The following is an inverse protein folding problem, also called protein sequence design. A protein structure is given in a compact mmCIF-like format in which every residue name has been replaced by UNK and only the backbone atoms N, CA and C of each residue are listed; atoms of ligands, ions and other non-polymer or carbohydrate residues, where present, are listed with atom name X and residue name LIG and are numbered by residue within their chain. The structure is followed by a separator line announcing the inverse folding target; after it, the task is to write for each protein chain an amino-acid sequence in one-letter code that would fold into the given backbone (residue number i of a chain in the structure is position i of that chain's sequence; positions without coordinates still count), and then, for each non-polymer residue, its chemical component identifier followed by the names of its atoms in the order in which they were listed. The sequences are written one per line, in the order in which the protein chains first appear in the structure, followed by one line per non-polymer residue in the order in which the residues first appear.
data_IF_827780690002
#
_entry.id   IF_827780690002
#
_cell.length_a   1.000
_cell.length_b   1.000
_cell.length_c   1.000
_cell.angle_alpha   90.00
_cell.angle_beta   90.00
_cell.angle_gamma   90.00
#
_symmetry.space_group_name_H-M   'P 1'
#
loop_
_entity.id
_entity.type
_entity.pdbx_description
1 polymer ?
#
# COMPACT_ATOMS: atom_id res chain seq x y z
N UNK A 1 -0.88 21.32 -6.51
CA UNK A 1 -1.80 20.04 -5.90
C UNK A 1 -2.67 20.35 -5.11
N UNK A 2 -3.92 20.06 -4.93
CA UNK A 2 -5.12 20.13 -3.96
C UNK A 2 -5.21 19.04 -3.13
N UNK A 3 -5.59 19.32 -1.48
CA UNK A 3 -5.49 17.42 -0.83
C UNK A 3 -6.76 17.37 -0.03
N UNK A 4 -6.71 16.30 -0.02
CA UNK A 4 -8.13 15.90 0.76
C UNK A 4 -7.89 15.03 1.79
N UNK A 5 -8.89 15.22 3.11
CA UNK A 5 -8.59 14.75 4.28
C UNK A 5 -9.00 12.37 3.47
N UNK A 6 -8.58 11.53 4.26
CA UNK A 6 -8.43 10.47 3.97
C UNK A 6 -9.63 10.27 5.31
N UNK A 7 -10.95 10.20 4.83
CA UNK A 7 -12.27 9.87 5.98
C UNK A 7 -11.66 11.19 7.15
N UNK A 8 -12.39 10.29 8.44
CA UNK A 8 -11.91 11.20 9.63
C UNK A 8 -10.83 10.45 10.56
N UNK A 9 -9.41 10.15 9.54
CA UNK A 9 -7.94 9.90 10.04
C UNK A 9 -7.35 11.68 10.70
N UNK A 10 -7.70 12.50 9.99
CA UNK A 10 -6.81 13.76 9.78
C UNK A 10 -5.61 13.40 8.99
N UNK A 11 -5.58 12.38 8.04
CA UNK A 11 -4.21 12.60 6.84
C UNK A 11 -5.12 12.94 5.84
N UNK A 12 -4.13 13.96 5.05
CA UNK A 12 -4.45 14.53 4.12
C UNK A 12 -3.92 14.16 2.68
N UNK A 13 -3.95 13.44 2.08
CA UNK A 13 -3.64 12.84 0.74
C UNK A 13 -3.62 13.84 -0.39
N UNK A 14 -2.95 13.78 -2.13
CA UNK A 14 -3.02 14.87 -2.92
C UNK A 14 -4.18 13.99 -3.29
N UNK A 15 -4.90 15.04 -4.55
CA UNK A 15 -6.41 14.23 -5.57
C UNK A 15 -5.70 13.71 -6.46
N UNK A 16 -4.18 13.98 -6.57
CA UNK A 16 -3.67 13.10 -7.56
C UNK A 16 -2.73 12.35 -6.93
N UNK A 17 -2.91 10.58 -7.62
CA UNK A 17 -1.89 9.76 -6.89
C UNK A 17 -1.25 9.48 -8.30
N UNK A 18 -0.44 8.18 -7.67
CA UNK A 18 0.27 7.49 -8.85
C UNK A 18 -0.05 5.90 -8.94
N UNK A 19 -0.53 5.33 -9.65
CA UNK A 19 -1.24 3.96 -9.56
C UNK A 19 -0.17 3.45 -10.60
N UNK A 20 0.02 1.91 -10.10
CA UNK A 20 1.23 1.33 -10.60
C UNK A 20 0.93 0.18 -11.56
N UNK A 21 -0.34 0.12 -12.00
CA UNK A 21 -1.28 -0.83 -12.66
C UNK A 21 -0.51 -1.23 -13.46
N UNK A 22 -0.32 -2.32 -14.30
CA UNK A 22 0.41 -2.45 -15.62
C UNK A 22 1.74 -1.65 -15.42
N UNK A 23 2.36 -0.82 -14.56
CA UNK A 23 3.56 -0.09 -14.73
C UNK A 23 4.52 -0.84 -15.01
N UNK A 24 5.32 -0.30 -15.39
CA UNK A 24 6.49 -0.74 -16.42
C UNK A 24 7.95 0.17 -16.31
N UNK A 25 7.68 1.56 -16.25
CA UNK A 25 8.84 2.87 -16.00
C UNK A 25 9.89 2.48 -14.97
N UNK A 26 10.07 1.85 -14.06
CA UNK A 26 10.79 1.59 -13.06
C UNK A 26 10.73 2.79 -12.06
N UNK A 27 11.74 3.24 -11.43
CA UNK A 27 11.65 3.99 -10.13
C UNK A 27 11.83 5.33 -10.46
N UNK A 28 12.42 6.00 -11.52
CA UNK A 28 12.44 7.08 -12.16
C UNK A 28 11.09 8.36 -12.44
N UNK A 29 10.40 7.52 -13.03
CA UNK A 29 9.13 8.08 -13.34
C UNK A 29 8.30 8.51 -12.03
N UNK A 30 8.42 7.18 -11.04
CA UNK A 30 7.74 7.59 -9.74
C UNK A 30 7.73 9.09 -8.89
N UNK A 31 9.76 8.45 -8.70
CA UNK A 31 10.34 9.93 -8.33
C UNK A 31 9.84 10.94 -9.00
N UNK A 32 9.48 11.35 -10.12
CA UNK A 32 9.21 12.79 -10.59
C UNK A 32 8.12 13.26 -10.39
N UNK A 33 7.33 12.27 -10.11
CA UNK A 33 5.56 12.34 -9.76
C UNK A 33 5.64 12.61 -8.24
N UNK A 34 6.41 12.13 -7.09
CA UNK A 34 6.41 12.29 -6.21
C UNK A 34 7.44 14.36 -6.18
N UNK A 35 8.18 14.36 -6.97
CA UNK A 35 8.74 15.47 -6.61
C UNK A 35 7.74 16.56 -7.00
N UNK A 36 6.48 16.46 -8.03
CA UNK A 36 5.56 17.17 -8.53
C UNK A 36 4.84 17.42 -7.58
N UNK A 37 4.63 16.38 -6.40
CA UNK A 37 3.45 16.35 -5.18
C UNK A 37 2.52 15.56 -5.28
N UNK A 38 2.49 14.75 -6.37
CA UNK A 38 2.09 13.26 -6.21
C UNK A 38 2.38 12.26 -5.46
N UNK A 39 2.25 12.65 -4.22
CA UNK A 39 3.04 11.88 -3.03
C UNK A 39 2.09 10.49 -2.49
N UNK A 40 0.81 10.49 -3.35
CA UNK A 40 -0.07 9.13 -2.83
C UNK A 40 0.36 8.45 -4.49
N UNK A 41 0.95 7.00 -3.34
CA UNK A 41 1.46 5.78 -4.43
C UNK A 41 0.26 4.42 -4.05
N UNK A 42 -0.31 4.42 -5.08
CA UNK A 42 -1.13 2.98 -5.14
C UNK A 42 -0.56 2.24 -5.90
N UNK A 43 -0.16 0.98 -5.24
CA UNK A 43 0.11 -0.53 -5.68
C UNK A 43 -0.55 -1.59 -5.42
N UNK A 44 -0.39 -2.54 -5.35
CA UNK A 44 -0.88 -4.01 -5.07
C UNK A 44 0.44 -5.61 -4.77
N UNK A 45 0.15 -5.95 -4.34
CA UNK A 45 0.77 -7.65 -3.99
C UNK A 45 0.49 -8.27 -6.13
N UNK A 46 -0.66 -7.98 -6.56
CA UNK A 46 -0.68 -8.28 -8.08
C UNK A 46 -0.02 -7.48 -8.97
N UNK A 47 0.12 -6.31 -9.05
CA UNK A 47 0.79 -5.42 -10.18
C UNK A 47 2.07 -6.39 -10.17
N UNK A 48 2.92 -6.74 -8.87
CA UNK A 48 4.24 -6.95 -8.99
C UNK A 48 5.23 -6.06 -9.62
N UNK A 49 4.82 -4.53 -8.68
CA UNK A 49 6.07 -3.66 -9.09
C UNK A 49 5.81 -2.77 -7.40
N UNK A 50 5.81 -3.34 -6.59
CA UNK A 50 6.03 -3.22 -5.34
C UNK A 50 7.62 -2.86 -5.05
N UNK A 51 8.54 -3.26 -5.62
CA UNK A 51 10.19 -3.49 -5.72
C UNK A 51 10.54 -2.44 -6.51
N UNK A 52 9.99 -1.72 -7.50
CA UNK A 52 10.08 -0.56 -7.97
C UNK A 52 9.23 0.71 -7.67
N UNK A 53 8.49 0.46 -6.34
CA UNK A 53 8.03 1.50 -5.61
C UNK A 53 8.91 1.83 -4.45
N UNK A 54 8.92 0.72 -3.84
CA UNK A 54 10.05 0.36 -2.96
C UNK A 54 11.72 1.18 -3.17
N UNK A 55 12.09 1.16 -4.58
CA UNK A 55 13.00 1.89 -5.12
C UNK A 55 12.60 3.60 -5.64
N UNK A 56 11.86 3.75 -5.52
CA UNK A 56 11.04 4.96 -5.75
C UNK A 56 11.37 5.30 -4.55
N UNK A 57 10.73 5.39 -3.43
CA UNK A 57 10.35 6.04 -2.26
C UNK A 57 11.39 6.05 -1.22
N UNK A 58 12.77 5.71 -1.64
CA UNK A 58 13.66 5.23 -0.77
C UNK A 58 14.51 6.61 -0.46
N UNK A 59 14.69 6.83 0.82
CA UNK A 59 14.96 8.46 0.99
C UNK A 59 14.18 9.64 0.78
N UNK A 60 12.72 9.41 0.86
CA UNK A 60 11.71 10.09 0.68
C UNK A 60 10.43 9.95 1.32
N UNK A 61 10.82 8.24 1.98
CA UNK A 61 9.37 7.71 2.67
C UNK A 61 8.74 8.65 3.54
N UNK A 62 9.21 9.57 4.44
CA UNK A 62 8.52 10.49 4.83
C UNK A 62 7.61 11.41 4.07
N UNK A 63 7.44 12.07 2.65
CA UNK A 63 6.72 12.63 1.76
C UNK A 63 5.84 12.18 0.91
N UNK A 64 5.65 10.45 1.57
CA UNK A 64 4.75 9.63 0.46
C UNK A 64 4.01 8.98 1.08
N UNK A 65 2.49 8.68 1.10
CA UNK A 65 1.55 7.98 1.61
C UNK A 65 1.39 6.99 0.72
N UNK A 66 1.65 5.24 1.02
CA UNK A 66 1.66 4.54 0.83
C UNK A 66 0.74 3.35 1.01
N UNK A 67 0.01 3.31 -0.39
CA UNK A 67 -1.14 2.47 0.09
C UNK A 67 -0.95 0.95 -0.94
N UNK A 68 -1.29 -0.12 -0.50
CA UNK A 68 -1.13 -1.37 -0.92
C UNK A 68 -2.05 -2.59 -0.83
N UNK A 69 -2.34 -3.62 -1.50
CA UNK A 69 -3.32 -4.58 -1.75
C UNK A 69 -3.01 -6.02 -1.41
N UNK A 70 -3.46 -6.96 -0.74
CA UNK A 70 -3.60 -8.06 -0.43
C UNK A 70 -4.62 -9.02 -1.86
N UNK A 71 -4.13 -9.55 -2.27
CA UNK A 71 -4.53 -10.23 -3.35
C UNK A 71 -5.44 -11.30 -2.71
N UNK A 72 -6.94 -11.33 -3.59
CA UNK A 72 -7.93 -11.94 -2.93
C UNK A 72 -8.21 -13.43 -2.81
N UNK A 73 -6.97 -14.19 -3.29
CA UNK A 73 -6.75 -15.66 -2.51
C UNK A 73 -5.48 -15.19 -1.58
N UNK A 74 -5.26 -14.22 -0.94
CA UNK A 74 -4.33 -14.46 0.33
C UNK A 74 -5.47 -14.45 1.64
N UNK A 75 -6.82 -14.13 1.61
CA UNK A 75 -7.69 -13.74 2.68
C UNK A 75 -7.57 -14.28 3.60
N UNK A 76 -6.90 -15.45 4.20
CA UNK A 76 -6.95 -16.46 5.51
C UNK A 76 -6.34 -15.93 6.01
N UNK A 77 -6.52 -15.86 7.26
CA UNK A 77 -5.46 -14.84 8.70
C UNK A 77 -3.99 -15.06 8.33
N UNK A 78 -3.36 -16.27 8.26
CA UNK A 78 -1.88 -16.40 8.24
C UNK A 78 -0.95 -15.87 6.67
N UNK A 79 -2.38 -16.21 5.66
CA UNK A 79 -2.04 -15.64 4.35
C UNK A 79 -1.74 -14.34 4.58
N UNK A 80 -2.68 -13.33 4.64
CA UNK A 80 -2.70 -11.77 4.76
C UNK A 80 -1.47 -11.55 5.50
N UNK A 81 -1.02 -11.92 6.96
CA UNK A 81 0.25 -11.76 7.62
C UNK A 81 1.41 -11.94 6.78
N UNK A 82 1.41 -13.33 5.98
CA UNK A 82 2.02 -13.36 5.34
C UNK A 82 2.96 -12.38 4.03
N UNK A 83 1.37 -12.08 3.49
CA UNK A 83 1.37 -10.81 2.53
C UNK A 83 1.80 -9.91 2.40
N UNK A 84 1.49 -9.56 3.66
CA UNK A 84 2.03 -8.13 4.49
C UNK A 84 3.32 -8.06 4.82
N UNK A 85 4.16 -8.94 4.69
CA UNK A 85 5.13 -9.45 5.12
C UNK A 85 6.45 -9.47 3.71
N UNK A 86 5.68 -9.84 2.85
CA UNK A 86 5.48 -9.51 1.40
C UNK A 86 6.30 -8.11 0.97
N UNK A 87 5.18 -8.00 1.03
CA UNK A 87 4.97 -6.51 0.71
C UNK A 87 5.82 -5.49 0.88
N UNK A 88 6.14 -5.72 2.25
CA UNK A 88 7.28 -4.52 2.90
C UNK A 88 8.51 -4.98 2.96
N UNK A 89 8.70 -6.22 2.18
CA UNK A 89 10.35 -6.51 2.08
C UNK A 89 10.92 -6.16 0.73
N UNK A 90 9.39 -6.01 -0.39
CA UNK A 90 9.45 -5.38 -1.60
C UNK A 90 9.46 -4.10 -1.92
N UNK A 91 8.62 -3.37 -0.87
CA UNK A 91 8.90 -1.93 -0.68
C UNK A 91 9.70 -1.42 -0.12
N UNK A 92 10.99 -2.60 0.83
CA UNK A 92 11.94 -1.78 1.40
C UNK A 92 11.48 -0.42 2.62
N UNK A 93 10.62 -1.38 3.45
CA UNK A 93 9.64 -0.34 4.19
C UNK A 93 9.30 -1.02 5.27
N UNK A 94 9.09 -0.50 6.53
CA UNK A 94 8.24 -1.39 7.62
C UNK A 94 6.89 -1.25 8.19
N UNK A 95 6.70 -0.02 7.63
CA UNK A 95 4.97 0.72 6.91
C UNK A 95 4.79 0.62 6.13
N UNK A 96 3.33 0.15 5.84
CA UNK A 96 2.31 0.20 5.00
C UNK A 96 1.16 1.68 5.42
N UNK A 97 1.13 2.62 4.73
CA UNK A 97 -0.02 3.35 5.38
C UNK A 97 -1.08 3.13 5.07
N UNK A 98 -1.56 2.24 3.75
CA UNK A 98 -2.57 2.03 3.80
C UNK A 98 -3.03 0.58 3.04
N UNK A 99 -3.24 -0.37 3.98
CA UNK A 99 -3.46 -1.56 3.33
C UNK A 99 -4.74 -1.94 3.15
N UNK A 100 -5.22 -2.71 1.79
CA UNK A 100 -6.84 -3.14 1.30
C UNK A 100 -6.95 -4.46 0.97
N UNK A 101 -8.12 -4.79 0.83
CA UNK A 101 -8.24 -5.89 0.06
C UNK A 101 -8.63 -5.72 -1.18
N UNK A 102 -7.56 -6.36 -1.69
CA UNK A 102 -8.18 -6.05 -3.51
C UNK A 102 -9.23 -6.25 -3.82
N UNK A 103 -9.35 -7.70 -3.57
CA UNK A 103 -10.95 -8.10 -3.83
C UNK A 103 -11.52 -8.93 -3.10
N UNK A 104 -12.78 -9.28 -2.49
CA UNK A 104 -13.84 -10.24 -1.59
C UNK A 104 -13.10 -11.34 -1.92
N UNK A 105 -13.34 -12.44 -1.19
CA UNK A 105 -13.30 -14.21 -1.92
C UNK A 105 -14.40 -14.46 -0.98
N UNK A 106 -15.28 -15.38 -1.51
CA UNK A 106 -16.56 -15.57 -0.72
C UNK A 106 -16.08 -16.42 0.24
N UNK A 107 -15.26 -17.48 -0.28
CA UNK A 107 -14.59 -19.00 0.37
C UNK A 107 -14.00 -18.54 1.50
N UNK A 108 -13.84 -16.81 2.00
CA UNK A 108 -13.50 -16.77 3.31
C UNK A 108 -14.34 -15.69 4.16
N UNK A 109 -14.13 -15.73 5.39
CA UNK A 109 -15.20 -14.96 6.00
C UNK A 109 -14.37 -13.83 6.00
N UNK A 110 -15.15 -12.23 6.07
CA UNK A 110 -14.37 -11.18 5.84
C UNK A 110 -13.94 -10.83 7.13
N UNK A 111 -14.54 -11.62 8.53
CA UNK A 111 -14.38 -11.23 10.11
C UNK A 111 -13.02 -12.00 10.15
N UNK A 112 -12.64 -12.94 9.33
CA UNK A 112 -11.12 -13.51 9.57
C UNK A 112 -10.34 -12.53 8.96
N UNK A 113 -10.30 -12.26 7.92
CA UNK A 113 -9.37 -11.17 6.82
C UNK A 113 -9.26 -9.87 8.12
N UNK A 114 -10.45 -9.21 8.25
CA UNK A 114 -10.14 -8.45 9.28
C UNK A 114 -9.50 -8.17 10.78
N UNK A 115 -9.90 -9.70 11.45
CA UNK A 115 -8.79 -9.60 12.13
C UNK A 115 -7.27 -9.92 11.85
N UNK A 116 -6.87 -10.15 10.84
CA UNK A 116 -5.22 -10.14 10.44
C UNK A 116 -5.12 -8.85 10.14
N UNK A 117 -5.92 -7.91 9.72
CA UNK A 117 -5.47 -6.32 9.02
C UNK A 117 -5.38 -5.79 10.37
N UNK A 118 -6.33 -5.91 11.70
CA UNK A 118 -6.19 -5.34 12.56
C UNK A 118 -4.53 -5.52 13.38
N UNK A 119 -4.62 -7.01 13.75
CA UNK A 119 -2.95 -7.35 13.94
C UNK A 119 -2.42 -6.45 13.10
N UNK A 120 -1.90 -6.37 12.24
CA UNK A 120 -1.08 -5.64 11.56
C UNK A 120 -1.24 -4.12 11.98
N UNK A 121 -2.07 -3.59 12.17
CA UNK A 121 -2.07 -2.64 12.93
C UNK A 121 -1.88 -2.68 14.03
N UNK A 122 -1.98 -3.24 15.13
CA UNK A 122 -1.63 -3.54 16.38
C UNK A 122 0.06 -3.46 16.59
N UNK A 123 0.36 -4.18 15.58
CA UNK A 123 2.26 -4.68 15.07
C UNK A 123 2.65 -3.26 14.58
N UNK A 124 2.02 -2.15 14.58
CA UNK A 124 2.48 -1.06 14.06
C UNK A 124 2.91 -1.19 12.45
N UNK A 125 2.24 -2.14 11.64
CA UNK A 125 3.19 -2.59 10.02
C UNK A 125 2.20 -2.06 9.52
N UNK A 126 1.17 -1.98 9.29
CA UNK A 126 0.02 -1.17 8.82
C UNK A 126 -0.53 0.29 9.86
N UNK A 127 -0.88 1.48 8.98
CA UNK A 127 -1.55 2.37 9.92
C UNK A 127 -3.11 2.50 9.72
N UNK A 128 -3.88 2.18 8.27
CA UNK A 128 -4.74 2.35 7.73
C UNK A 128 -5.30 1.38 7.16
#
# INVERSE_FOLDING_TARGET
MEYRELGDTGVRVPEIGLGTWKYKGGPEPLRKGIELGATLIDTAEMYKTEDAVGAAIKGRRDKVFLATKVLGSNLRRDAVLRAAEKSLRLLDDNVIDLYQIHWSNRSVPIAETMSAMEELVDRGMVRY
#
